data_IF_488859483995
#
_entry.id   IF_488859483995
#
_cell.length_a   1.000
_cell.length_b   1.000
_cell.length_c   1.000
_cell.angle_alpha   90.00
_cell.angle_beta   90.00
_cell.angle_gamma   90.00
#
_symmetry.space_group_name_H-M   'P 1'
#
loop_
_entity.id
_entity.type
_entity.pdbx_description
1 polymer ?
#
# COMPACT_ATOMS: atom_id res chain seq x y z
N UNK A 1 11.36 -3.06 14.12
CA UNK A 1 11.13 -3.82 12.29
C UNK A 1 11.54 -2.36 11.69
N UNK A 2 11.67 -2.23 11.03
CA UNK A 2 12.31 -0.94 10.32
C UNK A 2 10.46 -1.06 8.84
N UNK A 3 10.36 0.10 8.81
CA UNK A 3 9.21 -0.02 7.37
C UNK A 3 9.92 -0.69 6.62
N UNK A 4 11.43 -0.35 5.94
CA UNK A 4 11.79 -1.41 5.11
C UNK A 4 11.63 -2.85 4.81
N UNK A 5 12.26 -3.35 6.69
CA UNK A 5 11.46 -5.00 6.71
C UNK A 5 10.60 -5.41 6.47
N UNK A 6 9.51 -4.43 6.98
CA UNK A 6 8.05 -4.96 7.02
C UNK A 6 7.65 -5.00 5.02
N UNK A 7 7.96 -4.13 4.02
CA UNK A 7 8.04 -4.33 2.87
C UNK A 7 8.87 -5.43 2.15
N UNK A 8 9.99 -5.83 2.99
CA UNK A 8 10.69 -7.20 2.10
C UNK A 8 9.82 -8.63 2.63
N UNK A 9 9.42 -8.04 4.06
CA UNK A 9 9.07 -9.57 4.27
C UNK A 9 7.53 -10.08 3.33
N UNK A 10 6.91 -8.98 2.95
CA UNK A 10 5.49 -8.76 2.40
C UNK A 10 5.78 -9.07 0.89
N UNK A 11 7.03 -8.37 0.47
CA UNK A 11 7.45 -8.69 -1.00
C UNK A 11 7.78 -9.77 -1.37
N UNK A 12 8.02 -10.82 -0.38
CA UNK A 12 9.01 -12.21 -0.18
C UNK A 12 7.41 -13.13 -1.49
N UNK A 13 7.91 -13.50 -2.23
CA UNK A 13 7.20 -14.39 -3.33
C UNK A 13 6.54 -15.80 -2.07
N UNK A 14 7.69 -15.93 -1.56
CA UNK A 14 7.53 -17.71 -0.29
C UNK A 14 6.66 -17.20 0.24
N UNK A 15 6.00 -16.53 0.65
CA UNK A 15 4.68 -16.36 1.88
C UNK A 15 3.67 -15.95 1.43
N UNK A 16 1.98 -16.54 1.90
CA UNK A 16 0.82 -15.78 1.58
C UNK A 16 1.02 -14.31 2.14
N UNK A 17 0.71 -13.50 0.90
CA UNK A 17 0.21 -11.92 2.37
C UNK A 17 -0.57 -12.07 3.45
N UNK A 18 -0.24 -11.69 4.08
CA UNK A 18 -0.93 -11.30 5.43
C UNK A 18 -1.39 -10.08 5.84
N UNK A 19 -2.61 -10.08 5.67
CA UNK A 19 -3.45 -8.37 5.97
C UNK A 19 -2.59 -8.06 7.15
N UNK A 20 -2.78 -8.53 8.53
CA UNK A 20 -2.04 -7.98 9.38
C UNK A 20 -0.74 -7.37 9.59
N UNK A 21 -0.13 -7.92 8.28
CA UNK A 21 1.22 -7.22 8.09
C UNK A 21 1.27 -6.03 7.60
N UNK A 22 0.07 -5.58 6.74
CA UNK A 22 -0.22 -4.13 6.11
C UNK A 22 -0.43 -3.17 6.57
N UNK A 23 -0.91 -3.26 8.09
CA UNK A 23 -0.52 -2.32 9.15
C UNK A 23 -0.31 -1.19 9.38
N UNK A 24 1.30 -1.34 9.16
CA UNK A 24 2.14 -0.50 9.25
C UNK A 24 2.56 0.38 8.26
N UNK A 25 1.67 0.49 7.14
CA UNK A 25 1.51 1.62 5.85
C UNK A 25 0.18 2.22 6.61
N UNK A 26 -0.69 1.85 7.74
CA UNK A 26 -1.32 2.90 7.60
C UNK A 26 -0.47 4.05 8.39
N UNK A 27 -1.14 5.44 7.71
CA UNK A 27 -1.03 6.88 8.25
C UNK A 27 0.45 7.20 7.96
N UNK A 28 0.91 6.25 6.69
CA UNK A 28 2.61 6.95 7.28
C UNK A 28 2.39 8.47 6.85
N UNK A 29 3.50 8.93 7.25
CA UNK A 29 4.21 10.59 7.23
C UNK A 29 5.04 10.61 6.28
N UNK A 30 5.38 11.70 5.44
CA UNK A 30 6.25 11.64 4.22
C UNK A 30 7.48 11.75 4.56
N UNK A 31 8.16 11.72 5.73
CA UNK A 31 9.35 11.42 6.14
C UNK A 31 9.55 9.87 5.86
N UNK A 32 8.62 8.88 6.01
CA UNK A 32 8.51 7.82 6.12
C UNK A 32 8.91 7.52 3.97
N UNK A 33 8.86 8.09 3.10
CA UNK A 33 8.96 7.78 1.75
C UNK A 33 10.64 7.11 1.23
N UNK A 34 11.14 7.91 2.30
CA UNK A 34 13.09 7.51 1.74
C UNK A 34 13.21 6.07 1.97
N UNK A 35 12.26 5.68 2.70
CA UNK A 35 12.63 4.22 3.39
C UNK A 35 11.50 3.11 2.74
N UNK A 36 10.44 3.65 2.29
CA UNK A 36 9.55 3.24 1.79
C UNK A 36 9.71 3.12 0.47
N UNK A 37 10.29 3.84 -0.42
CA UNK A 37 9.79 3.64 -1.85
C UNK A 37 11.41 3.19 -2.33
N UNK A 38 12.33 2.73 -1.69
CA UNK A 38 13.62 2.00 -2.30
C UNK A 38 13.53 0.47 -1.67
N UNK A 39 12.76 0.28 -0.82
CA UNK A 39 12.19 -0.84 -0.68
C UNK A 39 11.34 -1.78 -1.84
N UNK A 40 10.67 -0.75 -1.61
CA UNK A 40 8.99 -1.24 -2.21
C UNK A 40 9.46 -1.69 -3.79
N UNK A 41 10.69 -0.46 -4.58
CA UNK A 41 11.15 -0.97 -5.90
C UNK A 41 11.67 -2.33 -6.02
N UNK A 42 12.57 -2.82 -5.20
CA UNK A 42 12.65 -3.75 -5.04
C UNK A 42 11.54 -5.57 -5.28
N UNK A 43 10.74 -4.94 -4.75
CA UNK A 43 10.10 -5.82 -5.28
C UNK A 43 9.35 -5.88 -6.69
N UNK A 44 9.10 -7.72 -6.68
CA UNK A 44 8.45 -8.10 -8.60
C UNK A 44 7.11 -7.72 -8.60
N UNK A 45 6.86 -6.69 -9.87
CA UNK A 45 5.58 -6.23 -10.09
C UNK A 45 4.06 -7.10 -9.58
N UNK A 46 4.05 -8.06 -9.91
CA UNK A 46 2.88 -9.12 -10.07
C UNK A 46 2.59 -8.57 -8.16
N UNK A 47 3.73 -9.04 -7.05
CA UNK A 47 3.56 -8.68 -6.40
C UNK A 47 3.00 -7.65 -5.41
N UNK A 48 4.02 -6.55 -5.83
CA UNK A 48 3.60 -4.92 -5.89
C UNK A 48 1.88 -4.52 -6.10
N UNK A 49 1.50 -5.28 -7.46
CA UNK A 49 -0.03 -5.19 -7.49
C UNK A 49 -0.71 -5.75 -6.49
N UNK A 50 -0.75 -7.08 -5.99
CA UNK A 50 -1.04 -7.77 -5.17
C UNK A 50 -1.22 -7.01 -3.95
N UNK A 51 -0.24 -6.39 -2.91
CA UNK A 51 0.37 -5.88 -2.12
C UNK A 51 -0.54 -4.30 -2.12
N UNK A 52 -0.91 -3.64 -2.91
CA UNK A 52 -1.89 -2.32 -3.77
C UNK A 52 -3.25 -2.76 -3.58
N UNK A 53 -3.45 -3.95 -4.40
CA UNK A 53 -5.14 -4.33 -3.74
C UNK A 53 -5.09 -4.62 -2.76
N UNK A 54 -5.12 -5.66 -2.14
CA UNK A 54 -4.95 -5.89 -0.57
C UNK A 54 -4.55 -4.75 0.24
N UNK A 55 -4.12 -3.57 0.46
CA UNK A 55 -4.58 -2.47 0.84
C UNK A 55 -5.61 -1.62 1.36
N UNK A 56 -6.19 -1.58 -0.49
CA UNK A 56 -7.45 -1.13 -0.52
C UNK A 56 -8.91 -1.86 -0.13
N UNK A 57 -8.67 -3.34 -0.01
CA UNK A 57 -9.70 -4.40 0.40
C UNK A 57 -9.78 -4.19 2.06
N UNK A 58 -8.58 -4.17 2.50
CA UNK A 58 -8.19 -4.12 3.94
C UNK A 58 -9.00 -2.62 4.67
N UNK A 59 -8.73 -1.32 4.06
CA UNK A 59 -9.24 -0.27 4.13
C UNK A 59 -10.93 -0.02 4.22
N UNK A 60 -10.98 -0.60 2.94
CA UNK A 60 -12.80 -1.18 2.70
C UNK A 60 -13.30 -1.88 4.36
N UNK A 61 -12.77 -2.94 4.34
CA UNK A 61 -13.27 -3.81 5.55
C UNK A 61 -12.97 -3.07 7.44
N UNK A 62 -11.93 -1.88 7.07
CA UNK A 62 -11.47 -1.03 8.60
C UNK A 62 -11.31 0.53 8.20
N UNK A 63 -12.36 0.71 8.54
CA UNK A 63 -12.07 2.18 8.22
C UNK A 63 -11.04 3.25 9.36
N UNK A 64 -10.49 2.40 10.51
CA UNK A 64 -9.53 2.67 11.52
C UNK A 64 -8.20 3.25 10.77
N UNK A 65 -7.93 2.64 9.72
CA UNK A 65 -7.02 2.49 8.33
C UNK A 65 -6.94 3.26 7.36
N UNK A 66 -5.37 3.76 7.31
CA UNK A 66 -5.41 4.62 6.28
C UNK A 66 -3.87 4.81 5.55
N UNK A 67 -4.73 4.20 4.06
CA UNK A 67 -3.34 3.91 3.21
C UNK A 67 -3.01 4.86 2.39
N UNK A 68 -3.62 6.28 2.48
CA UNK A 68 -4.07 6.94 1.37
C UNK A 68 -2.45 7.58 1.23
N UNK A 69 -1.73 7.75 2.27
CA UNK A 69 -0.29 8.63 1.79
C UNK A 69 0.42 7.31 0.85
N UNK A 70 0.41 5.93 1.04
CA UNK A 70 1.25 4.76 0.70
C UNK A 70 0.40 4.68 -0.81
N UNK A 71 -0.87 4.75 -0.85
CA UNK A 71 -1.16 5.11 -2.47
C UNK A 71 -0.56 6.23 -3.33
N UNK A 72 -0.74 6.90 -3.19
CA UNK A 72 -0.41 8.47 -3.46
C UNK A 72 0.94 8.24 -4.23
N UNK A 73 2.17 7.62 -3.19
CA UNK A 73 3.18 7.15 -3.64
C UNK A 73 2.67 5.97 -4.36
N UNK A 74 2.41 5.00 -5.04
CA UNK A 74 1.86 4.24 -5.54
C UNK A 74 1.40 5.10 -6.98
N UNK A 75 0.91 5.77 -7.55
CA UNK A 75 0.80 6.26 -8.75
C UNK A 75 1.39 6.58 -9.32
N UNK A 76 3.09 6.89 -8.75
CA UNK A 76 4.17 6.62 -9.78
C UNK A 76 4.96 5.43 -9.92
N UNK A 77 4.52 4.12 -9.39
CA UNK A 77 4.92 2.87 -9.51
C UNK A 77 4.75 2.66 -11.21
N UNK A 78 6.35 1.67 -11.76
CA UNK A 78 6.54 1.38 -13.50
C UNK A 78 5.12 0.44 -13.90
N UNK A 79 4.88 0.01 -13.08
CA UNK A 79 3.68 -1.18 -13.30
C UNK A 79 2.19 -0.28 -12.85
N UNK A 80 1.41 -0.47 -14.48
CA UNK A 80 -0.19 -0.23 -14.62
C UNK A 80 -1.58 -0.76 -13.67
N UNK A 81 -0.80 -1.91 -13.29
CA UNK A 81 -1.81 -2.39 -12.09
C UNK A 81 -1.75 -1.62 -10.85
N UNK A 82 -0.86 -1.83 -10.43
CA UNK A 82 -0.20 -0.93 -9.32
C UNK A 82 -1.07 0.47 -9.15
N UNK A 83 -0.28 0.98 -10.32
CA UNK A 83 -1.23 2.49 -10.40
C UNK A 83 -2.74 2.61 -10.47
N UNK A 84 -3.64 1.79 -11.51
CA UNK A 84 -4.59 1.53 -11.39
C UNK A 84 -5.10 1.36 -9.54
N UNK A 85 -4.92 0.37 -8.73
CA UNK A 85 -5.19 -0.21 -8.02
C UNK A 85 -5.33 1.12 -6.65
N UNK A 86 -4.19 2.28 -6.78
CA UNK A 86 -3.96 2.96 -6.09
C UNK A 86 -4.52 4.22 -6.68
N UNK A 87 -4.95 4.35 -7.71
CA UNK A 87 -6.30 5.61 -8.43
C UNK A 87 -7.72 5.46 -7.72
N UNK A 88 -8.04 3.66 -7.71
CA UNK A 88 -9.45 3.40 -7.34
C UNK A 88 -9.50 3.63 -5.77
N UNK A 89 -8.36 2.94 -4.60
CA UNK A 89 -8.30 3.13 -3.41
C UNK A 89 -8.81 4.58 -3.11
N UNK A 90 -7.86 5.63 -3.72
CA UNK A 90 -7.88 6.67 -3.26
C UNK A 90 -8.86 7.30 -3.55
N UNK A 91 -9.77 7.25 -5.16
CA UNK A 91 -11.05 7.76 -5.09
C UNK A 91 -12.37 7.22 -4.21
N UNK A 92 -12.45 5.96 -3.82
CA UNK A 92 -12.94 5.32 -2.60
C UNK A 92 -12.98 5.98 -1.45
N UNK A 93 -11.57 6.48 -1.03
CA UNK A 93 -11.38 6.79 0.18
C UNK A 93 -11.89 8.23 0.12
N UNK A 94 -11.55 9.20 -0.57
CA UNK A 94 -11.91 10.88 -0.71
C UNK A 94 -13.41 10.43 -0.32
N UNK A 95 -14.21 9.61 -1.90
CA UNK A 95 -15.67 9.21 -1.27
C UNK A 95 -16.56 9.31 -0.21
N UNK A 96 -15.88 8.34 0.64
CA UNK A 96 -15.88 8.05 2.03
C UNK A 96 -15.73 9.50 3.41
N UNK A 97 -15.16 10.19 3.05
CA UNK A 97 -14.73 11.05 3.73
C UNK A 97 -15.80 12.49 3.14
N UNK A 98 -16.32 12.04 2.36
CA UNK A 98 -17.14 13.03 1.87
C UNK A 98 -18.91 12.89 2.08
N UNK A 99 -19.06 11.68 2.36
CA UNK A 99 -20.27 11.31 3.11
C UNK A 99 -20.57 10.37 4.25
N UNK A 100 -19.02 11.07 4.92
CA UNK A 100 -19.51 11.49 6.80
C UNK A 100 -19.69 12.59 6.78
#
# INVERSE_FOLDING_TARGET
MTLADTIYDIGSPSHKLAMRSLKPFSGLGSDAYNEFWPAWTTINAHRRAEIAHAMVDLAEDNVDLDFAQALLWLLDDDDAEVRAAAAEGLWESERSLRAG
#
